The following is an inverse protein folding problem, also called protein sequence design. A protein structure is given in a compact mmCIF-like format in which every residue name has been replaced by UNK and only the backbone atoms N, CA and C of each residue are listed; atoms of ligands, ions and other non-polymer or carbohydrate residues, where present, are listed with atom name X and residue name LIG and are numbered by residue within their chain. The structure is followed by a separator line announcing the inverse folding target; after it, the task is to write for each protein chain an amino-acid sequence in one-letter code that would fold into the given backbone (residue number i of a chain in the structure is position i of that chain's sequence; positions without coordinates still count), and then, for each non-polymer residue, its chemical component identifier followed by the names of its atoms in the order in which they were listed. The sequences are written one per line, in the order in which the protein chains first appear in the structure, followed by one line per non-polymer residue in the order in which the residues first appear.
data_IF_004962565388
#
_entry.id   IF_004962565388
#
_cell.length_a   1.000
_cell.length_b   1.000
_cell.length_c   1.000
_cell.angle_alpha   90.00
_cell.angle_beta   90.00
_cell.angle_gamma   90.00
#
_symmetry.space_group_name_H-M   'P 1'
#
loop_
_entity.id
_entity.type
_entity.pdbx_description
1 polymer ?
#
# COMPACT_ATOMS: atom_id res chain seq x y z
N UNK A 1 3.68 -3.19 -3.64
CA UNK A 1 2.95 -4.19 -3.47
C UNK A 1 1.83 -3.79 -2.27
N UNK A 2 0.36 -4.16 -2.92
CA UNK A 2 -0.58 -4.51 -1.95
C UNK A 2 -0.96 -5.75 -2.09
N UNK A 3 -1.55 -5.88 -0.53
CA UNK A 3 -1.70 -7.72 -0.60
C UNK A 3 -2.94 -7.53 0.81
N UNK A 4 -3.91 -8.29 0.23
CA UNK A 4 -4.79 -8.73 1.23
C UNK A 4 -4.70 -10.22 2.44
N UNK A 5 -4.47 -9.81 3.52
CA UNK A 5 -4.17 -10.32 4.71
C UNK A 5 -4.77 -12.15 4.77
N UNK A 6 -6.19 -12.50 3.59
CA UNK A 6 -6.66 -13.32 3.82
C UNK A 6 -6.92 -14.08 3.03
N UNK A 7 -6.28 -13.79 1.85
CA UNK A 7 -6.03 -13.90 0.32
C UNK A 7 -5.62 -15.60 0.69
N UNK A 8 -6.43 -16.22 0.37
CA UNK A 8 -6.89 -17.91 0.50
C UNK A 8 -5.67 -18.59 -1.33
N UNK A 9 -5.57 -17.37 -2.12
CA UNK A 9 -4.88 -18.02 -3.57
C UNK A 9 -3.31 -17.94 -3.02
N UNK A 10 -3.18 -16.30 -3.04
CA UNK A 10 -1.79 -15.98 -2.56
C UNK A 10 -1.40 -15.28 -1.22
N UNK A 11 -0.86 -16.65 -0.63
CA UNK A 11 -0.55 -16.18 0.97
C UNK A 11 0.43 -14.62 1.10
N UNK A 12 0.33 -13.83 2.42
CA UNK A 12 0.96 -12.78 2.42
C UNK A 12 2.36 -13.20 2.59
N UNK A 13 2.35 -14.23 2.80
CA UNK A 13 4.09 -14.79 3.24
C UNK A 13 4.90 -14.54 1.63
N UNK A 14 4.13 -14.61 0.42
CA UNK A 14 4.81 -14.54 -0.58
C UNK A 14 5.12 -12.62 -0.57
N UNK A 15 4.61 -11.88 -0.51
CA UNK A 15 4.70 -10.73 -0.42
C UNK A 15 5.67 -10.36 0.58
N UNK A 16 5.37 -10.69 2.10
CA UNK A 16 6.72 -10.75 2.61
C UNK A 16 8.24 -11.15 2.18
N UNK A 17 8.11 -12.05 1.71
CA UNK A 17 9.60 -12.26 0.90
C UNK A 17 10.09 -11.68 -0.35
N UNK A 18 9.42 -11.39 -1.11
CA UNK A 18 9.52 -10.23 -1.93
C UNK A 18 9.92 -9.09 -1.14
N UNK A 19 9.33 -8.48 -0.20
CA UNK A 19 9.66 -7.53 0.95
C UNK A 19 11.15 -7.57 1.11
N UNK A 20 11.14 -8.67 1.98
CA UNK A 20 12.33 -8.92 2.30
C UNK A 20 13.70 -9.21 1.61
N UNK A 21 13.56 -9.76 0.22
CA UNK A 21 14.39 -9.60 -0.27
C UNK A 21 14.75 -8.19 -1.31
N UNK A 22 14.34 -7.41 -1.43
CA UNK A 22 14.20 -5.51 -1.99
C UNK A 22 14.83 -5.33 -1.08
N UNK A 23 14.80 -5.35 0.27
CA UNK A 23 15.14 -4.61 1.51
C UNK A 23 17.10 -5.05 1.60
N UNK A 24 17.22 -6.36 1.80
CA UNK A 24 18.33 -6.97 1.42
C UNK A 24 18.92 -6.28 0.37
N UNK A 25 18.55 -6.01 -0.65
CA UNK A 25 19.19 -5.56 -2.13
C UNK A 25 18.89 -3.84 -2.01
N UNK A 26 18.50 -3.24 -0.91
CA UNK A 26 18.37 -1.52 -0.67
C UNK A 26 17.51 -1.12 -1.82
N UNK A 27 16.48 -1.87 -2.37
CA UNK A 27 15.84 -1.40 -3.28
C UNK A 27 14.18 -0.98 -2.86
N UNK A 28 14.10 0.29 -3.15
CA UNK A 28 12.97 0.76 -2.07
C UNK A 28 11.80 -0.11 -2.98
N UNK A 29 11.15 -0.16 -1.97
CA UNK A 29 9.90 -1.09 -1.83
C UNK A 29 8.71 -0.54 -0.92
N UNK A 30 7.73 0.13 -1.09
CA UNK A 30 6.18 0.12 -0.56
C UNK A 30 5.60 -1.44 -0.16
N UNK A 31 5.55 -1.39 1.28
CA UNK A 31 3.94 -2.38 0.84
C UNK A 31 2.89 -1.81 2.17
N UNK A 32 1.76 -2.25 0.88
CA UNK A 32 0.32 -1.88 1.63
C UNK A 32 0.19 -3.53 1.86
N UNK A 33 -0.69 -3.75 3.27
CA UNK A 33 -1.44 -4.62 3.61
C UNK A 33 -2.78 -4.07 4.82
N UNK A 34 -3.65 -4.84 3.82
CA UNK A 34 -4.98 -4.58 4.37
C UNK A 34 -5.48 -5.94 4.93
N UNK A 35 -5.45 -5.59 6.40
CA UNK A 35 -6.07 -6.69 7.37
C UNK A 35 -7.11 -7.74 7.24
N UNK A 36 -8.47 -6.95 6.51
CA UNK A 36 -9.70 -7.39 6.82
C UNK A 36 -10.18 -7.93 5.20
N UNK A 37 -9.13 -7.87 4.19
CA UNK A 37 -9.44 -7.96 2.33
C UNK A 37 -8.67 -9.63 1.89
N UNK A 38 -9.21 -10.07 1.05
CA UNK A 38 -8.58 -11.22 0.44
C UNK A 38 -7.74 -11.03 -0.72
N UNK A 39 -8.17 -12.02 -1.60
CA UNK A 39 -7.72 -11.96 -2.83
C UNK A 39 -7.74 -10.79 -3.82
N UNK A 40 -8.64 -10.26 -3.72
CA UNK A 40 -9.25 -8.46 -3.87
C UNK A 40 -9.77 -7.87 -2.83
N UNK A 41 -9.98 -6.44 -3.16
CA UNK A 41 -10.24 -5.41 -2.13
C UNK A 41 -11.65 -5.71 -2.44
N UNK A 42 -12.87 -6.06 -1.33
CA UNK A 42 -14.06 -6.27 -1.43
C UNK A 42 -14.32 -4.60 -1.13
N UNK A 43 -14.26 -4.49 -0.12
CA UNK A 43 -14.70 -2.75 0.26
C UNK A 43 -14.26 -1.68 -0.15
N UNK A 44 -15.42 -0.74 -0.40
CA UNK A 44 -14.96 0.29 -1.36
C UNK A 44 -13.77 1.45 -0.40
N UNK A 45 -13.38 1.34 1.27
CA UNK A 45 -12.68 2.44 1.61
C UNK A 45 -11.25 1.63 1.35
N UNK A 46 -11.11 0.70 1.25
CA UNK A 46 -9.86 0.08 1.11
C UNK A 46 -9.43 -0.13 -0.65
N UNK A 47 -10.48 -0.38 -1.38
CA UNK A 47 -9.94 0.14 -2.61
C UNK A 47 -9.86 1.48 -3.31
N UNK A 48 -10.75 2.67 -2.26
CA UNK A 48 -10.42 3.87 -2.43
C UNK A 48 -9.07 3.85 -2.02
N UNK A 49 -8.45 3.81 -0.88
CA UNK A 49 -7.24 3.70 -0.16
C UNK A 49 -5.86 3.34 -1.20
N UNK A 50 -6.29 2.26 -1.67
CA UNK A 50 -5.24 1.29 -2.76
C UNK A 50 -4.57 2.19 -3.83
N UNK A 51 -6.10 2.54 -4.50
CA UNK A 51 -5.93 3.57 -5.87
C UNK A 51 -5.20 4.66 -5.53
N UNK A 52 -5.77 5.48 -4.19
CA UNK A 52 -4.96 6.61 -3.20
C UNK A 52 -3.41 6.22 -3.61
N UNK A 53 -2.80 5.36 -3.13
CA UNK A 53 -1.64 5.07 -2.62
C UNK A 53 -1.01 4.85 -4.37
N UNK A 54 -1.84 3.95 -4.71
CA UNK A 54 -1.12 3.82 -6.03
C UNK A 54 -1.18 4.66 -7.01
N UNK A 55 -2.06 5.82 -7.10
CA UNK A 55 -1.69 7.33 -7.74
C UNK A 55 -0.50 7.76 -7.67
N UNK A 56 0.14 7.97 -6.49
CA UNK A 56 1.15 7.99 -6.05
C UNK A 56 2.37 8.00 -6.53
N UNK A 57 2.04 6.57 -5.86
CA UNK A 57 3.47 5.51 -6.77
C UNK A 57 3.46 6.16 -7.86
N UNK A 58 2.80 5.67 -8.90
CA UNK A 58 2.41 5.91 -10.55
C UNK A 58 3.20 7.16 -10.55
N UNK A 59 2.52 8.21 -10.09
CA UNK A 59 2.90 9.65 -10.21
C UNK A 59 4.08 9.94 -10.00
N UNK A 60 4.74 9.21 -9.64
CA UNK A 60 6.55 9.04 -9.40
C UNK A 60 7.31 8.59 -10.52
N UNK A 61 6.64 7.53 -10.67
CA UNK A 61 7.19 6.86 -11.69
C UNK A 61 7.07 7.58 -13.36
N UNK A 62 5.69 8.16 -13.64
CA UNK A 62 5.47 8.22 -15.09
C UNK A 62 5.16 9.71 -15.14
N UNK A 63 5.08 10.32 -13.97
CA UNK A 63 4.95 11.87 -13.89
C UNK A 63 3.29 12.10 -13.96
N UNK A 64 3.07 13.46 -13.73
CA UNK A 64 1.58 14.51 -14.20
C UNK A 64 0.84 14.49 -12.85
N UNK A 65 0.00 15.16 -12.94
CA UNK A 65 -0.81 15.02 -11.79
C UNK A 65 -1.15 13.71 -11.23
N UNK A 66 -1.70 14.09 -9.70
CA UNK A 66 -2.30 13.61 -8.75
C UNK A 66 -2.62 14.03 -7.31
N UNK A 67 -3.85 13.35 -6.97
CA UNK A 67 -4.44 13.67 -6.14
C UNK A 67 -3.97 13.62 -4.77
N UNK A 68 -3.84 14.53 -4.02
CA UNK A 68 -3.01 14.09 -1.93
C UNK A 68 -3.86 13.40 -1.95
N UNK A 69 -3.19 12.42 -1.10
CA UNK A 69 -3.60 11.13 -0.14
C UNK A 69 -4.75 11.49 0.97
N UNK A 70 -4.28 12.62 1.72
CA UNK A 70 -4.92 13.32 2.61
C UNK A 70 -5.75 12.63 3.93
N UNK A 71 -6.69 12.65 3.61
CA UNK A 71 -7.60 11.69 4.84
C UNK A 71 -7.99 10.45 4.12
N UNK A 72 -8.16 10.18 3.01
CA UNK A 72 -8.40 9.21 2.03
C UNK A 72 -8.22 7.79 3.10
N UNK A 73 -7.56 7.54 3.36
CA UNK A 73 -6.44 6.54 4.27
C UNK A 73 -7.22 5.90 5.53
N UNK A 74 -8.05 6.92 6.37
CA UNK A 74 -9.36 7.02 7.48
C UNK A 74 -9.78 5.84 7.71
N UNK A 75 -10.74 5.30 6.80
CA UNK A 75 -12.13 4.50 6.54
C UNK A 75 -11.07 3.58 5.96
N UNK A 76 -10.15 3.06 5.89
CA UNK A 76 -9.63 1.86 4.67
C UNK A 76 -9.11 1.13 6.78
N UNK A 77 -8.90 -0.44 6.61
CA UNK A 77 -7.84 -1.36 7.58
C UNK A 77 -6.62 -1.24 7.64
N UNK A 78 -5.98 -0.25 6.41
CA UNK A 78 -4.91 -0.71 5.41
C UNK A 78 -3.46 -0.33 6.99
N UNK A 79 -2.94 -1.36 6.64
CA UNK A 79 -1.34 -1.13 7.65
C UNK A 79 0.16 -0.90 6.44
N UNK A 80 0.85 -0.16 6.33
CA UNK A 80 1.86 -0.06 5.85
C UNK A 80 2.93 -0.86 6.29
N UNK A 81 3.41 -2.12 6.30
CA UNK A 81 4.21 -2.91 7.16
C UNK A 81 5.68 -2.81 6.54
N UNK A 82 5.72 -1.91 5.45
CA UNK A 82 7.52 -0.95 4.48
C UNK A 82 7.27 -0.23 3.95
N UNK A 83 8.01 0.69 3.91
CA UNK A 83 8.38 1.90 2.82
C UNK A 83 7.49 2.78 2.74
N UNK A 84 6.70 3.50 4.11
CA UNK A 84 5.84 4.70 4.12
C UNK A 84 6.11 5.57 3.09
N UNK A 85 7.63 5.70 3.40
CA UNK A 85 8.45 7.42 3.32
C UNK A 85 8.54 6.82 1.71
N UNK A 86 8.61 6.08 1.06
CA UNK A 86 8.95 5.83 -0.25
C UNK A 86 7.76 6.46 -1.27
N UNK A 87 6.68 6.70 -1.30
CA UNK A 87 5.53 7.10 -1.83
C UNK A 87 5.14 8.72 -0.85
N UNK A 88 4.89 9.79 -1.74
CA UNK A 88 5.01 11.00 -1.06
C UNK A 88 3.66 11.27 -0.83
N UNK A 89 3.34 11.71 0.74
CA UNK A 89 2.26 11.63 1.69
C UNK A 89 1.71 10.18 2.02
N UNK A 90 2.21 9.40 2.16
CA UNK A 90 1.87 7.90 2.63
C UNK A 90 2.08 7.80 4.29
N UNK A 91 3.52 8.28 4.14
CA UNK A 91 3.93 8.32 5.66
C UNK A 91 2.97 9.48 6.67
N UNK A 92 2.71 10.11 6.42
CA UNK A 92 2.09 11.66 6.56
C UNK A 92 0.42 11.03 7.28
N UNK A 93 -0.07 10.42 6.10
CA UNK A 93 -1.72 9.99 5.50
C UNK A 93 -1.67 8.38 6.85
N UNK A 94 -0.60 7.40 6.76
CA UNK A 94 -0.57 6.76 7.80
C UNK A 94 -0.27 7.33 9.26
N UNK A 95 0.55 8.36 9.10
CA UNK A 95 0.75 8.74 11.00
C UNK A 95 -0.68 9.88 11.30
N UNK A 96 -1.76 9.75 10.21
CA UNK A 96 -2.48 10.20 10.73
C UNK A 96 -4.25 9.36 11.06
N UNK A 97 -3.73 7.54 10.29
CA UNK A 97 -4.67 7.07 10.16
C UNK A 97 -5.00 6.53 12.08
#
# INVERSE_FOLDING_TARGET
IGQGANDPRVNQAESDQIVTAMEARKIPVTYVLFPDEGHGFARPENSIAFNAVAEQFLGQCLGGRVEPIGDTLKPSTLTVPHGAEFVPGLKQAVDSH
#
